data_IF_145570772380
#
_entry.id   IF_145570772380
#
_cell.length_a   1.000
_cell.length_b   1.000
_cell.length_c   1.000
_cell.angle_alpha   90.00
_cell.angle_beta   90.00
_cell.angle_gamma   90.00
#
_symmetry.space_group_name_H-M   'P 1'
#
loop_
_entity.id
_entity.type
_entity.pdbx_description
1 polymer ?
#
# COMPACT_ATOMS: atom_id res chain seq x y z
N UNK A 1 -35.58 -30.76 39.98
CA UNK A 1 -34.60 -30.97 38.71
C UNK A 1 -34.15 -29.30 38.41
N UNK A 2 -32.41 -29.58 39.11
CA UNK A 2 -31.52 -28.06 38.78
C UNK A 2 -31.55 -27.92 37.37
N UNK A 3 -32.25 -26.37 37.32
CA UNK A 3 -31.55 -25.77 35.65
C UNK A 3 -30.22 -25.37 35.74
N UNK A 4 -29.51 -26.07 34.61
CA UNK A 4 -28.46 -26.12 34.43
C UNK A 4 -28.27 -24.70 33.73
N UNK A 5 -27.04 -23.83 33.99
CA UNK A 5 -27.17 -22.51 33.63
C UNK A 5 -26.67 -22.67 32.39
N UNK A 6 -27.26 -21.17 31.45
CA UNK A 6 -26.69 -21.40 30.15
C UNK A 6 -25.80 -21.81 29.89
N UNK A 7 -25.34 -22.50 28.88
CA UNK A 7 -23.65 -22.38 28.51
C UNK A 7 -23.22 -20.88 28.03
N UNK A 8 -21.95 -20.96 28.48
CA UNK A 8 -21.09 -19.65 27.95
C UNK A 8 -21.32 -19.42 26.87
N UNK A 9 -21.22 -18.40 26.69
CA UNK A 9 -21.21 -17.99 24.76
C UNK A 9 -19.92 -18.15 24.15
N UNK A 10 -20.30 -18.70 22.99
CA UNK A 10 -18.90 -19.07 22.41
C UNK A 10 -17.42 -18.38 22.28
N UNK A 11 -16.55 -18.86 22.58
CA UNK A 11 -15.18 -17.88 22.45
C UNK A 11 -15.47 -17.17 21.02
N UNK A 12 -14.65 -15.53 21.14
CA UNK A 12 -14.65 -14.81 19.94
C UNK A 12 -13.84 -15.75 18.85
N UNK A 13 -14.90 -16.01 17.71
CA UNK A 13 -13.76 -16.89 16.34
C UNK A 13 -12.87 -16.03 16.32
N UNK A 14 -11.82 -16.80 15.58
CA UNK A 14 -9.91 -16.45 15.91
C UNK A 14 -10.41 -15.69 14.31
N UNK A 15 -10.61 -14.20 14.73
CA UNK A 15 -10.59 -13.20 13.35
C UNK A 15 -9.50 -12.60 13.02
N UNK A 16 -8.21 -14.02 12.76
CA UNK A 16 -6.97 -13.59 13.02
C UNK A 16 -6.21 -13.42 11.67
N UNK A 17 -7.01 -13.01 10.43
CA UNK A 17 -6.11 -13.41 8.75
C UNK A 17 -7.40 -12.56 8.20
N UNK A 18 -6.79 -11.71 7.18
CA UNK A 18 -7.41 -11.39 6.41
C UNK A 18 -8.09 -12.21 5.33
N UNK A 19 -8.81 -12.26 5.02
CA UNK A 19 -10.15 -12.98 4.06
C UNK A 19 -9.23 -13.47 2.64
N UNK A 20 -9.39 -14.38 2.34
CA UNK A 20 -8.74 -14.43 0.82
C UNK A 20 -8.80 -13.75 -0.31
N UNK A 21 -10.14 -13.46 -0.30
CA UNK A 21 -10.75 -11.90 -0.95
C UNK A 21 -10.15 -10.76 -0.90
N UNK A 22 -9.67 -9.95 0.67
CA UNK A 22 -9.40 -9.40 0.88
C UNK A 22 -8.14 -8.96 0.62
N UNK A 23 -7.29 -10.53 0.75
CA UNK A 23 -5.59 -10.47 0.05
C UNK A 23 -5.78 -9.99 -1.34
N UNK A 24 -6.58 -10.52 -2.27
CA UNK A 24 -6.45 -10.49 -3.56
C UNK A 24 -6.84 -8.68 -3.46
N UNK A 25 -8.11 -8.47 -3.39
CA UNK A 25 -7.84 -6.78 -3.64
C UNK A 25 -6.97 -5.85 -3.31
N UNK A 26 -6.21 -6.46 -1.83
CA UNK A 26 -4.55 -5.32 -1.54
C UNK A 26 -3.79 -6.00 -2.55
N UNK A 27 -3.79 -7.25 -3.23
CA UNK A 27 -2.82 -7.07 -4.60
C UNK A 27 -3.03 -6.37 -5.60
N UNK A 28 -4.41 -6.22 -5.73
CA UNK A 28 -4.76 -5.08 -6.99
C UNK A 28 -4.57 -4.31 -6.65
N UNK A 29 -4.51 -3.56 -5.57
CA UNK A 29 -4.00 -2.26 -4.91
C UNK A 29 -3.20 -1.84 -5.38
N UNK A 30 -2.18 -2.89 -5.27
CA UNK A 30 -0.19 -2.64 -5.42
C UNK A 30 -0.33 -3.01 -6.56
N UNK A 31 -0.71 -3.72 -7.40
CA UNK A 31 -0.75 -4.60 -9.36
C UNK A 31 -1.04 -2.96 -10.08
N UNK A 32 -2.12 -2.57 -9.84
CA UNK A 32 -2.74 -1.36 -10.68
C UNK A 32 -2.56 0.04 -10.45
N UNK A 33 -1.53 -0.06 -9.03
CA UNK A 33 -1.37 1.90 -8.45
C UNK A 33 -2.94 2.39 -8.27
N UNK A 34 -2.90 3.56 -8.53
CA UNK A 34 -4.04 4.69 -8.54
C UNK A 34 -5.13 3.45 -8.74
N UNK A 35 -5.03 3.33 -9.95
CA UNK A 35 -6.88 2.50 -10.35
C UNK A 35 -7.53 1.64 -9.54
N UNK A 36 -5.92 0.78 -9.26
CA UNK A 36 -6.28 -0.54 -8.22
C UNK A 36 -6.69 0.54 -6.86
N UNK A 37 -5.89 0.81 -6.44
CA UNK A 37 -6.26 1.22 -4.99
C UNK A 37 -7.74 1.63 -4.98
N UNK A 38 -8.20 2.93 -6.05
CA UNK A 38 -9.94 3.39 -5.98
C UNK A 38 -11.02 2.05 -6.08
N UNK A 39 -10.51 1.24 -6.87
CA UNK A 39 -11.68 -0.25 -6.98
C UNK A 39 -11.20 -0.73 -5.84
N UNK A 40 -10.39 -1.13 -5.28
CA UNK A 40 -10.45 -1.95 -3.60
C UNK A 40 -11.20 -0.94 -2.65
N UNK A 41 -10.77 0.43 -3.12
CA UNK A 41 -11.75 1.37 -1.70
C UNK A 41 -12.90 1.39 -1.80
N UNK A 42 -13.35 1.94 -3.27
CA UNK A 42 -15.08 1.66 -3.20
C UNK A 42 -15.49 0.34 -3.37
N UNK A 43 -15.57 -0.77 -3.50
CA UNK A 43 -15.74 -2.07 -3.81
C UNK A 43 -15.58 -2.83 -2.44
N UNK A 44 -14.67 -2.59 -1.61
CA UNK A 44 -14.37 -2.94 -0.13
C UNK A 44 -14.14 -1.30 1.04
N UNK A 45 -15.12 -0.95 1.22
CA UNK A 45 -15.12 0.08 1.62
C UNK A 45 -15.08 0.24 3.41
N UNK A 46 -16.21 -1.22 4.09
CA UNK A 46 -15.44 -1.46 4.96
C UNK A 46 -14.62 -2.56 5.70
N UNK A 47 -13.72 -3.02 4.88
CA UNK A 47 -12.79 -4.08 5.14
C UNK A 47 -11.38 -3.22 5.11
N UNK A 48 -11.42 -3.44 7.02
CA UNK A 48 -9.86 -2.53 7.28
C UNK A 48 -8.88 -2.79 6.67
N UNK A 49 -8.71 -4.23 6.01
CA UNK A 49 -7.39 -4.79 5.75
C UNK A 49 -7.13 -3.93 4.02
N UNK A 50 -8.25 -4.39 3.46
CA UNK A 50 -8.21 -3.76 2.13
C UNK A 50 -7.87 -2.11 1.84
N UNK A 51 -8.90 -1.37 2.46
CA UNK A 51 -8.20 -0.07 2.92
C UNK A 51 -6.93 0.23 3.63
N UNK A 52 -6.62 -0.39 4.30
CA UNK A 52 -4.89 -0.24 4.18
C UNK A 52 -4.19 -0.27 3.29
N UNK A 53 -4.03 -1.33 2.64
CA UNK A 53 -3.36 -1.46 1.59
C UNK A 53 -3.53 -0.50 0.23
N UNK A 54 -5.12 -0.47 -0.13
CA UNK A 54 -5.44 0.56 -0.92
C UNK A 54 -5.11 1.70 -0.53
N UNK A 55 -4.80 2.60 0.66
CA UNK A 55 -4.82 3.54 0.78
C UNK A 55 -3.03 3.71 1.11
N UNK A 56 -2.36 3.04 1.39
CA UNK A 56 -0.72 3.50 0.66
C UNK A 56 -0.03 3.02 -0.43
N UNK A 57 -0.82 2.35 -1.13
CA UNK A 57 -0.85 2.41 -2.88
C UNK A 57 -1.09 3.36 -3.52
N UNK A 58 -2.29 3.83 -2.91
CA UNK A 58 -2.59 5.25 -3.39
C UNK A 58 -1.97 6.47 -3.27
N UNK A 59 -1.50 6.72 -2.06
CA UNK A 59 -0.54 7.52 -1.61
C UNK A 59 1.12 7.54 -2.46
N UNK A 60 1.59 5.97 -2.24
CA UNK A 60 2.57 5.78 -2.83
C UNK A 60 2.77 6.33 -4.58
N UNK A 61 1.65 5.69 -5.20
CA UNK A 61 1.29 6.01 -6.51
C UNK A 61 1.20 7.46 -7.08
N UNK A 62 0.41 8.01 -5.64
CA UNK A 62 0.48 9.54 -6.07
C UNK A 62 1.55 10.20 -5.80
N UNK A 63 3.05 10.22 -4.92
CA UNK A 63 3.82 10.42 -4.58
C UNK A 63 5.09 10.32 -5.56
N UNK A 64 4.97 9.27 -6.31
CA UNK A 64 5.62 8.40 -7.49
C UNK A 64 5.71 9.14 -8.60
N UNK A 65 4.49 9.24 -8.91
CA UNK A 65 3.86 10.30 -9.72
C UNK A 65 4.43 11.83 -9.78
N UNK A 66 4.18 12.20 -8.64
CA UNK A 66 4.64 13.53 -8.53
C UNK A 66 6.14 13.47 -8.78
N UNK A 67 6.96 12.84 -8.15
CA UNK A 67 8.53 12.55 -8.28
C UNK A 67 8.79 12.69 -10.06
N UNK A 68 7.97 11.51 -10.71
CA UNK A 68 8.47 11.71 -11.92
C UNK A 68 8.27 12.92 -12.78
N UNK A 69 6.99 13.07 -12.65
CA UNK A 69 7.17 14.33 -13.34
C UNK A 69 7.81 15.27 -12.70
N UNK A 70 8.55 16.07 -11.60
CA UNK A 70 9.12 16.72 -10.95
C UNK A 70 10.73 16.69 -12.14
N UNK A 71 11.38 15.13 -11.92
CA UNK A 71 12.61 14.57 -12.90
C UNK A 71 12.03 14.59 -14.22
N UNK A 72 11.08 14.91 -14.72
CA UNK A 72 11.13 15.02 -16.23
C UNK A 72 11.46 16.56 -16.49
N UNK A 73 10.63 17.43 -15.04
CA UNK A 73 10.64 19.14 -15.59
C UNK A 73 12.15 19.27 -16.05
N UNK A 74 12.88 18.84 -14.09
CA UNK A 74 14.77 19.08 -14.80
C UNK A 74 15.13 18.35 -15.56
N UNK A 75 15.07 17.37 -15.84
CA UNK A 75 15.51 16.81 -17.18
C UNK A 75 15.64 17.49 -18.78
N UNK A 76 15.23 18.34 -18.69
CA UNK A 76 15.09 19.70 -19.62
C UNK A 76 15.98 20.69 -19.29
N UNK A 77 16.67 20.66 -18.11
CA UNK A 77 17.78 21.92 -17.92
C UNK A 77 19.06 21.70 -18.69
N UNK A 78 19.66 21.97 -19.88
CA UNK A 78 20.90 22.23 -20.00
C UNK A 78 21.98 21.37 -18.98
N UNK A 79 22.91 20.73 -19.66
CA UNK A 79 23.77 20.49 -18.65
C UNK A 79 23.34 18.96 -17.09
N UNK A 80 22.45 19.66 -16.23
CA UNK A 80 21.71 19.13 -15.27
C UNK A 80 21.17 18.23 -15.46
N UNK A 81 20.55 18.42 -17.00
CA UNK A 81 19.23 16.89 -17.14
C UNK A 81 19.75 15.19 -17.32
N UNK A 82 20.81 15.43 -18.16
CA UNK A 82 21.69 14.30 -18.06
C UNK A 82 21.78 13.29 -16.80
N UNK A 83 21.70 13.85 -15.92
CA UNK A 83 22.01 13.14 -14.38
C UNK A 83 20.13 12.68 -13.95
N UNK A 84 19.50 13.53 -14.21
CA UNK A 84 17.99 13.26 -14.00
C UNK A 84 17.34 12.20 -15.06
N UNK A 85 17.81 12.51 -16.16
CA UNK A 85 17.37 11.67 -17.52
C UNK A 85 17.74 10.08 -17.22
N UNK A 86 18.69 9.69 -16.23
CA UNK A 86 19.29 8.56 -15.71
C UNK A 86 19.03 8.45 -14.44
N UNK A 87 18.95 9.19 -13.90
CA UNK A 87 17.97 8.82 -12.05
C UNK A 87 16.30 8.14 -12.71
N UNK A 88 15.96 8.61 -13.59
CA UNK A 88 13.91 8.80 -13.92
C UNK A 88 13.81 7.49 -13.90
N UNK A 89 14.37 6.74 -14.60
CA UNK A 89 14.39 5.07 -15.08
C UNK A 89 14.39 3.88 -13.53
N UNK A 90 15.33 4.98 -12.74
CA UNK A 90 16.00 4.09 -11.57
C UNK A 90 14.94 4.24 -10.72
N UNK A 91 14.26 5.59 -10.58
CA UNK A 91 12.95 5.91 -9.50
C UNK A 91 11.83 4.91 -10.02
N UNK A 92 11.32 5.03 -11.08
CA UNK A 92 10.39 3.93 -11.89
C UNK A 92 10.72 2.41 -11.31
N UNK A 93 11.83 1.79 -11.18
CA UNK A 93 12.53 0.78 -11.06
C UNK A 93 12.07 0.35 -9.65
N UNK A 94 12.63 1.16 -8.91
CA UNK A 94 12.81 1.53 -7.61
C UNK A 94 10.86 1.16 -6.67
N UNK A 95 10.43 1.95 -7.60
CA UNK A 95 8.57 2.08 -7.33
C UNK A 95 7.94 0.83 -7.71
N UNK A 96 8.80 0.13 -8.87
CA UNK A 96 8.14 -1.11 -9.26
C UNK A 96 8.38 -2.07 -8.11
N UNK A 97 9.66 -2.11 -7.96
CA UNK A 97 10.08 -3.19 -6.69
C UNK A 97 9.08 -2.68 -5.15
N UNK A 98 8.65 -1.78 -5.15
CA UNK A 98 8.43 -1.61 -3.92
C UNK A 98 6.96 -1.94 -3.96
N UNK A 99 6.07 -1.47 -5.04
CA UNK A 99 4.92 -2.06 -5.40
C UNK A 99 4.49 -3.57 -5.45
N UNK A 100 5.27 -4.49 -5.68
CA UNK A 100 6.20 -5.78 -6.21
C UNK A 100 5.94 -6.62 -4.45
N UNK A 101 6.46 -5.72 -3.66
CA UNK A 101 6.25 -5.98 -2.52
C UNK A 101 5.30 -6.13 -1.21
N UNK A 102 4.77 -4.95 -2.01
CA UNK A 102 3.45 -4.18 -1.45
C UNK A 102 2.40 -5.49 -1.36
N UNK A 103 2.45 -5.80 -3.35
CA UNK A 103 1.45 -6.63 -3.32
C UNK A 103 1.62 -8.00 -3.21
N UNK A 104 3.08 -8.60 -2.64
CA UNK A 104 2.91 -9.84 -2.03
C UNK A 104 2.55 -9.81 -0.74
N UNK A 105 3.12 -8.97 -0.24
CA UNK A 105 2.60 -8.84 1.32
C UNK A 105 1.20 -8.47 1.88
N UNK A 106 0.27 -7.89 0.79
CA UNK A 106 -1.16 -7.90 1.00
C UNK A 106 -1.68 -9.48 0.89
N UNK A 107 -0.74 -9.70 -0.51
CA UNK A 107 -1.43 -11.65 -1.01
C UNK A 107 -0.85 -12.37 0.27
N UNK A 108 0.00 -12.32 1.00
CA UNK A 108 0.21 -13.10 1.91
C UNK A 108 -0.44 -12.23 3.75
N UNK A 109 -1.52 -12.13 3.80
CA UNK A 109 -2.04 -10.99 4.43
C UNK A 109 -1.76 -10.59 6.03
N UNK A 110 -0.28 -10.06 5.14
CA UNK A 110 -0.04 -9.33 6.14
C UNK A 110 0.17 -7.88 6.02
N UNK A 111 0.20 -7.12 7.46
CA UNK A 111 0.07 -5.53 7.30
C UNK A 111 1.31 -4.35 7.06
N UNK A 112 1.99 -5.06 5.99
CA UNK A 112 2.70 -3.92 5.46
C UNK A 112 2.72 -2.43 5.64
N UNK A 113 3.80 -1.80 6.48
CA UNK A 113 3.51 -0.95 6.59
C UNK A 113 4.94 -0.20 5.95
N UNK A 114 4.83 0.77 5.13
CA UNK A 114 5.87 0.89 4.31
C UNK A 114 6.79 2.37 5.20
N UNK A 115 7.91 1.82 5.58
CA UNK A 115 8.67 2.97 6.19
C UNK A 115 8.78 4.13 5.95
N UNK A 116 8.68 4.56 4.94
CA UNK A 116 9.49 5.62 4.17
C UNK A 116 8.85 6.99 5.03
N UNK A 117 7.81 6.70 5.03
CA UNK A 117 7.01 7.91 5.46
C UNK A 117 7.33 8.02 7.55
N UNK A 118 8.10 6.97 7.97
CA UNK A 118 8.00 6.96 9.31
C UNK A 118 9.61 7.83 9.57
N UNK A 119 10.39 7.60 8.52
CA UNK A 119 11.74 8.18 8.41
C UNK A 119 11.79 9.28 8.26
N UNK A 120 11.15 9.68 7.61
CA UNK A 120 11.02 11.14 6.69
C UNK A 120 10.71 11.93 7.79
N UNK A 121 9.48 11.65 8.37
CA UNK A 121 9.24 12.47 9.31
C UNK A 121 10.40 12.58 10.29
N UNK A 122 10.73 11.60 11.31
CA UNK A 122 11.81 11.26 12.06
C UNK A 122 12.86 12.15 11.93
N UNK A 123 13.66 11.93 10.86
CA UNK A 123 14.59 13.00 10.02
C UNK A 123 14.35 14.30 9.95
N UNK A 124 12.77 15.02 9.75
CA UNK A 124 12.82 16.21 9.61
C UNK A 124 12.69 16.74 11.14
N UNK A 125 12.25 16.20 11.93
CA UNK A 125 11.93 16.82 13.38
C UNK A 125 10.84 17.25 13.85
N UNK A 126 9.76 16.53 13.07
CA UNK A 126 8.33 16.51 13.20
C UNK A 126 7.85 15.16 13.62
#
# INVERSE_FOLDING_TARGET
MAVQPPPPPPPPSPSSGASSESRVFGLIAWLLGIIGAIIALVLKPNDRFVKFHAMQSLVFSIGLIILYIIFIALAHIPYIGLIFAILTPLIGLLGLIVAIIGAIKAYQGEWFRLPIVYDIATKLGI
#
